data_IF_604866464988
#
_entry.id   IF_604866464988
#
_cell.length_a   1.000
_cell.length_b   1.000
_cell.length_c   1.000
_cell.angle_alpha   90.00
_cell.angle_beta   90.00
_cell.angle_gamma   90.00
#
_symmetry.space_group_name_H-M   'P 1'
#
loop_
_entity.id
_entity.type
_entity.pdbx_description
1 polymer ?
#
# COMPACT_ATOMS: atom_id res chain seq x y z
N UNK A 1 -10.09 0.94 6.53
CA UNK A 1 -9.38 1.55 5.45
C UNK A 1 -8.66 3.12 6.16
N UNK A 2 -9.48 3.87 6.76
CA UNK A 2 -8.82 4.76 7.63
C UNK A 2 -7.77 4.37 8.65
N UNK A 3 -7.58 3.17 9.63
CA UNK A 3 -6.56 2.63 10.21
C UNK A 3 -5.24 2.55 9.41
N UNK A 4 -5.23 2.00 8.00
CA UNK A 4 -4.40 1.60 7.04
C UNK A 4 -3.66 3.07 6.83
N UNK A 5 -4.53 4.20 6.00
CA UNK A 5 -3.91 5.35 5.47
C UNK A 5 -3.61 5.78 6.79
N UNK A 6 -3.47 6.10 8.16
CA UNK A 6 -3.26 6.77 9.02
C UNK A 6 -1.48 6.03 9.47
N UNK A 7 -1.70 4.64 8.85
CA UNK A 7 -0.15 4.40 9.12
C UNK A 7 0.59 4.39 8.18
N UNK A 8 -0.06 4.57 7.00
CA UNK A 8 0.92 4.78 5.78
C UNK A 8 1.17 6.02 5.72
N UNK A 9 0.87 6.91 6.60
CA UNK A 9 1.17 8.08 6.48
C UNK A 9 1.97 8.79 7.99
N UNK A 10 2.31 7.77 8.67
CA UNK A 10 4.16 7.80 9.35
C UNK A 10 4.70 7.47 8.31
N UNK A 11 4.46 6.45 7.56
CA UNK A 11 5.33 5.83 6.61
C UNK A 11 6.25 7.01 5.41
N UNK A 12 7.91 7.13 5.53
CA UNK A 12 8.68 7.74 4.90
C UNK A 12 8.72 7.41 3.69
N UNK A 13 9.03 7.60 2.83
CA UNK A 13 9.65 7.26 1.67
C UNK A 13 8.36 6.51 0.66
N UNK A 14 7.65 7.21 0.27
CA UNK A 14 6.30 6.77 -0.40
C UNK A 14 6.10 8.40 -0.95
N UNK A 15 5.87 8.48 -2.48
CA UNK A 15 5.28 9.53 -2.75
C UNK A 15 3.71 9.97 -2.56
N UNK A 16 3.34 11.61 -3.13
CA UNK A 16 2.22 11.34 -3.33
C UNK A 16 1.44 10.47 -4.20
N UNK A 17 2.07 10.20 -5.46
CA UNK A 17 1.27 8.73 -6.68
C UNK A 17 1.40 7.80 -5.54
N UNK A 18 3.06 7.21 -4.77
CA UNK A 18 3.07 5.47 -4.06
C UNK A 18 1.12 5.46 -3.37
N UNK A 19 1.09 6.54 -2.94
CA UNK A 19 0.05 6.96 -1.75
C UNK A 19 -1.23 6.94 -2.60
N UNK A 20 -1.43 7.58 -3.87
CA UNK A 20 -2.88 7.13 -4.39
C UNK A 20 -2.45 5.97 -4.81
N UNK A 21 -1.54 5.39 -4.64
CA UNK A 21 -2.18 3.67 -5.63
C UNK A 21 -1.72 2.94 -4.29
N UNK A 22 -1.86 3.17 -3.36
CA UNK A 22 -1.76 2.54 -2.26
C UNK A 22 -3.46 2.63 -1.48
N UNK A 23 -3.78 3.43 -1.67
CA UNK A 23 -5.28 3.63 -1.48
C UNK A 23 -6.26 2.61 -2.55
N UNK A 24 -5.92 2.36 -3.88
CA UNK A 24 -6.51 1.33 -4.43
C UNK A 24 -6.00 0.02 -3.64
N UNK A 25 -5.08 -0.22 -3.49
CA UNK A 25 -4.53 -1.87 -2.99
C UNK A 25 -5.38 -1.52 -1.41
N UNK A 26 -5.43 -0.65 -0.68
CA UNK A 26 -6.41 -0.81 0.09
C UNK A 26 -7.88 -0.77 0.22
N UNK A 27 -8.14 -1.01 -1.04
CA UNK A 27 -10.16 -1.29 -1.35
C UNK A 27 -10.28 -2.86 -0.84
N UNK A 28 -9.38 -3.58 -1.11
CA UNK A 28 -9.42 -5.06 -0.61
C UNK A 28 -9.25 -5.25 0.74
N UNK A 29 -10.10 -5.88 1.55
CA UNK A 29 -10.07 -6.19 2.72
C UNK A 29 -9.15 -7.06 3.30
N UNK A 30 -8.53 -8.07 2.57
CA UNK A 30 -7.50 -9.13 2.30
C UNK A 30 -6.16 -8.40 2.51
N UNK A 31 -5.78 -7.12 1.70
CA UNK A 31 -4.85 -6.19 1.53
C UNK A 31 -4.73 -5.61 2.97
N UNK A 32 -5.59 -5.43 3.21
CA UNK A 32 -5.85 -3.86 4.44
C UNK A 32 -5.43 -5.00 5.79
N UNK A 33 -5.73 -6.04 5.71
CA UNK A 33 -6.02 -7.33 6.83
C UNK A 33 -3.99 -7.81 6.59
N UNK A 34 -3.50 -7.83 6.01
CA UNK A 34 -1.48 -8.41 5.33
C UNK A 34 -1.00 -6.95 5.93
N UNK A 35 -1.72 -5.89 5.57
CA UNK A 35 -0.37 -4.69 5.81
C UNK A 35 -0.54 -4.16 7.52
N UNK A 36 -2.15 -4.72 8.41
CA UNK A 36 -2.25 -3.98 9.28
C UNK A 36 -1.72 -5.13 10.21
N UNK A 37 -1.90 -6.23 9.91
CA UNK A 37 -1.09 -7.55 11.12
C UNK A 37 0.25 -7.85 10.77
N UNK A 38 1.00 -7.34 9.62
CA UNK A 38 2.19 -7.87 9.16
C UNK A 38 3.21 -7.05 10.37
N UNK A 39 4.09 -8.42 11.27
CA UNK A 39 4.98 -7.62 12.32
C UNK A 39 6.47 -7.20 11.88
N UNK A 40 6.84 -7.88 10.41
CA UNK A 40 7.84 -7.89 9.66
C UNK A 40 8.14 -6.48 9.48
N UNK A 41 7.96 -4.93 10.01
CA UNK A 41 7.94 -3.45 9.36
C UNK A 41 8.77 -3.69 7.52
N UNK A 42 10.10 -4.37 7.68
CA UNK A 42 10.55 -4.43 6.00
C UNK A 42 10.01 -5.39 4.97
N UNK A 43 9.46 -6.54 5.65
CA UNK A 43 8.10 -7.33 4.36
C UNK A 43 7.22 -6.66 4.45
N UNK A 44 6.77 -5.92 5.61
CA UNK A 44 5.54 -4.98 4.97
C UNK A 44 5.51 -3.96 4.16
N UNK A 45 6.86 -3.58 4.03
CA UNK A 45 6.86 -2.21 3.02
C UNK A 45 7.20 -3.00 1.33
N UNK A 46 8.23 -4.05 1.42
CA UNK A 46 8.71 -4.50 0.80
C UNK A 46 7.16 -5.26 -0.27
N UNK A 47 6.62 -5.81 0.21
CA UNK A 47 5.02 -6.42 0.10
C UNK A 47 4.41 -5.28 -0.56
N UNK A 48 4.10 -4.43 0.27
CA UNK A 48 3.64 -2.88 0.08
C UNK A 48 3.89 -2.36 -1.68
N UNK A 49 5.19 -1.99 -1.82
CA UNK A 49 6.15 -1.40 -2.88
C UNK A 49 5.33 -2.40 -3.89
N UNK A 50 5.74 -3.61 -4.14
CA UNK A 50 5.18 -4.48 -4.59
C UNK A 50 4.12 -4.35 -5.02
N UNK A 51 2.46 -4.81 -4.19
CA UNK A 51 1.55 -3.71 -4.73
C UNK A 51 1.19 -2.95 -5.65
N UNK A 52 1.67 -1.54 -5.02
CA UNK A 52 1.96 -0.30 -5.85
C UNK A 52 2.46 -0.37 -6.68
N UNK A 53 3.48 -1.08 -6.95
CA UNK A 53 4.27 -1.47 -9.00
C UNK A 53 3.09 -1.73 -9.56
N UNK A 54 2.33 -3.00 -9.09
CA UNK A 54 1.52 -3.85 -9.73
C UNK A 54 -0.10 -2.92 -10.13
N UNK A 55 -0.01 -1.51 -9.22
CA UNK A 55 -1.18 -1.09 -9.38
C UNK A 55 -1.15 -0.10 -10.62
N UNK A 56 0.26 0.31 -10.45
CA UNK A 56 0.69 1.54 -11.59
C UNK A 56 1.07 0.82 -12.94
N UNK A 57 1.33 -0.29 -12.72
CA UNK A 57 1.61 -1.38 -14.32
C UNK A 57 -0.26 -0.89 -14.97
N UNK A 58 -1.34 -1.65 -14.06
CA UNK A 58 -2.28 -1.43 -14.63
C UNK A 58 -3.00 -0.03 -15.02
N UNK A 59 -2.95 0.40 -14.67
CA UNK A 59 -3.23 1.91 -14.76
C UNK A 59 -2.76 2.70 -15.93
N UNK A 60 -1.34 2.48 -15.84
CA UNK A 60 -1.10 2.33 -17.47
C UNK A 60 -1.71 1.63 -19.10
N UNK A 61 -2.26 0.39 -18.73
CA UNK A 61 -2.80 0.16 -19.95
C UNK A 61 -4.21 0.34 -19.79
N UNK A 62 -4.64 1.05 -18.91
CA UNK A 62 -6.23 1.46 -18.86
C UNK A 62 -6.24 2.50 -19.37
#
# INVERSE_FOLDING_TARGET
MEKCLDKLDRIDGFTYEDRSYAMEVFESAINREVFMKSKNHNARLLWLKRKISACRALTTIM
#
